data_IF_077694225708
#
_entry.id   IF_077694225708
#
_cell.length_a   1.000
_cell.length_b   1.000
_cell.length_c   1.000
_cell.angle_alpha   90.00
_cell.angle_beta   90.00
_cell.angle_gamma   90.00
#
_symmetry.space_group_name_H-M   'P 1'
#
loop_
_entity.id
_entity.type
_entity.pdbx_description
1 polymer ?
#
# COMPACT_ATOMS: atom_id res chain seq x y z
N UNK A 1 11.21 21.37 -0.69
CA UNK A 1 10.63 20.56 -1.59
C UNK A 1 10.86 21.07 -2.47
N UNK A 2 11.68 20.31 -3.39
CA UNK A 2 12.06 20.93 -5.27
C UNK A 2 10.86 21.30 -5.73
N UNK A 3 10.74 22.01 -6.33
CA UNK A 3 9.57 22.09 -7.38
C UNK A 3 10.47 22.40 -9.05
N UNK A 4 9.91 21.41 -9.63
CA UNK A 4 10.60 21.70 -11.19
C UNK A 4 9.49 22.40 -12.32
N UNK A 5 9.79 23.40 -12.87
CA UNK A 5 8.85 23.57 -14.25
C UNK A 5 8.83 22.72 -15.09
N UNK A 6 8.13 22.25 -15.57
CA UNK A 6 7.62 21.77 -16.95
C UNK A 6 6.98 22.15 -17.66
N UNK A 7 7.34 22.30 -19.08
CA UNK A 7 6.44 22.72 -20.57
C UNK A 7 5.29 21.85 -20.47
N UNK A 8 5.21 20.54 -20.51
CA UNK A 8 3.85 19.75 -20.37
C UNK A 8 3.40 18.22 -19.60
N UNK A 9 2.48 18.01 -19.96
CA UNK A 9 2.35 16.55 -19.02
C UNK A 9 3.32 15.79 -19.71
N UNK A 10 3.34 15.30 -20.36
CA UNK A 10 4.86 14.35 -21.11
C UNK A 10 5.77 14.81 -20.43
N UNK A 11 6.58 15.71 -20.60
CA UNK A 11 7.77 16.33 -19.61
C UNK A 11 7.47 15.96 -17.89
N UNK A 12 6.75 16.60 -17.81
CA UNK A 12 6.25 16.10 -15.65
C UNK A 12 6.24 14.18 -15.87
N UNK A 13 5.90 13.54 -16.97
CA UNK A 13 5.87 12.33 -16.32
C UNK A 13 6.97 11.58 -16.10
N UNK A 14 7.45 11.96 -17.07
CA UNK A 14 8.96 11.47 -17.37
C UNK A 14 9.89 12.03 -16.24
N UNK A 15 9.76 13.19 -15.82
CA UNK A 15 10.75 13.48 -14.80
C UNK A 15 9.96 13.57 -13.32
N UNK A 16 8.98 13.00 -13.46
CA UNK A 16 8.45 12.09 -12.22
C UNK A 16 8.88 10.62 -12.23
N UNK A 17 9.25 9.79 -13.40
CA UNK A 17 9.86 8.60 -13.29
C UNK A 17 11.28 8.63 -12.53
N UNK A 18 11.65 9.62 -13.33
CA UNK A 18 13.52 10.00 -13.00
C UNK A 18 13.73 10.27 -11.62
N UNK A 19 12.82 10.77 -11.00
CA UNK A 19 12.81 11.40 -9.68
C UNK A 19 12.55 10.34 -8.61
N UNK A 20 11.56 9.60 -9.19
CA UNK A 20 10.64 8.08 -8.44
C UNK A 20 11.90 7.38 -7.90
N UNK A 21 12.99 7.17 -9.19
CA UNK A 21 14.25 6.41 -8.85
C UNK A 21 13.74 5.11 -8.99
N UNK A 22 12.26 4.28 -8.99
CA UNK A 22 11.85 3.02 -8.99
C UNK A 22 11.72 2.61 -7.31
N UNK A 23 11.70 3.58 -6.52
CA UNK A 23 11.19 3.26 -5.08
C UNK A 23 9.59 2.88 -4.96
N UNK A 24 9.00 3.29 -5.90
CA UNK A 24 7.54 3.11 -6.37
C UNK A 24 6.63 2.96 -4.39
N UNK A 25 6.65 4.30 -3.82
CA UNK A 25 6.42 4.42 -3.06
C UNK A 25 4.87 4.78 -2.86
N UNK A 26 4.44 6.23 -3.07
CA UNK A 26 3.63 7.60 -3.13
C UNK A 26 3.87 8.38 -4.23
N UNK A 27 2.88 8.63 -4.86
CA UNK A 27 2.26 9.61 -5.92
C UNK A 27 1.35 10.23 -5.74
N UNK A 28 0.93 11.69 -6.31
CA UNK A 28 0.03 12.21 -6.50
C UNK A 28 -0.23 13.07 -7.34
N UNK A 29 -1.65 13.18 -8.51
CA UNK A 29 -1.91 13.86 -9.60
C UNK A 29 -2.67 14.41 -8.94
N UNK A 30 -2.56 16.24 -9.26
CA UNK A 30 -3.75 16.90 -9.40
C UNK A 30 -3.83 16.94 -10.87
N UNK A 31 -5.02 16.42 -11.50
CA UNK A 31 -6.00 16.82 -12.92
C UNK A 31 -7.49 16.37 -12.85
N UNK A 32 -7.88 17.38 -13.57
CA UNK A 32 -9.09 17.03 -14.35
C UNK A 32 -9.42 16.07 -15.71
N UNK A 33 -7.95 15.51 -16.28
CA UNK A 33 -7.81 15.12 -17.14
C UNK A 33 -7.63 13.65 -17.00
N UNK A 34 -9.21 13.15 -17.29
CA UNK A 34 -9.08 11.38 -16.99
C UNK A 34 -7.88 10.56 -17.87
N UNK A 35 -7.43 11.39 -18.99
CA UNK A 35 -6.35 10.61 -19.70
C UNK A 35 -4.91 10.50 -18.98
N UNK A 36 -4.57 11.74 -18.52
CA UNK A 36 -3.37 11.90 -17.84
C UNK A 36 -3.06 11.73 -16.17
N UNK A 37 -4.15 11.19 -15.60
CA UNK A 37 -4.69 10.45 -14.58
C UNK A 37 -4.05 9.12 -14.69
N UNK A 38 -4.85 8.28 -15.91
CA UNK A 38 -4.86 6.90 -16.27
C UNK A 38 -3.17 6.87 -16.73
N UNK A 39 -2.46 7.67 -17.23
CA UNK A 39 -1.39 7.84 -18.28
C UNK A 39 -0.34 7.60 -17.16
N UNK A 40 -0.10 8.54 -16.04
CA UNK A 40 0.31 8.96 -14.70
C UNK A 40 0.13 7.38 -13.78
N UNK A 41 -0.71 6.91 -13.72
CA UNK A 41 -1.07 6.10 -12.34
C UNK A 41 -0.24 4.21 -13.29
N UNK A 42 -0.36 4.66 -14.83
CA UNK A 42 0.20 2.90 -15.43
C UNK A 42 1.16 3.09 -15.13
N UNK A 43 2.27 4.10 -15.43
CA UNK A 43 3.48 4.44 -15.55
C UNK A 43 4.16 4.48 -14.27
N UNK A 44 3.98 5.57 -13.56
CA UNK A 44 4.17 5.39 -12.36
C UNK A 44 3.82 4.12 -11.16
N UNK A 45 3.27 3.37 -11.30
CA UNK A 45 3.06 1.71 -10.67
C UNK A 45 3.79 2.09 -9.07
N UNK A 46 3.30 2.87 -8.33
CA UNK A 46 3.22 3.29 -6.99
C UNK A 46 2.58 2.45 -6.38
N UNK A 47 2.63 2.16 -5.57
CA UNK A 47 1.87 1.70 -4.35
C UNK A 47 0.63 2.40 -3.81
N UNK A 48 1.26 3.76 -3.51
CA UNK A 48 -0.25 4.57 -3.22
C UNK A 48 -0.25 5.75 -4.75
N UNK A 49 -1.59 5.94 -4.47
CA UNK A 49 -1.57 6.77 -5.54
C UNK A 49 -3.00 7.21 -5.61
N UNK A 50 -2.76 8.68 -5.22
CA UNK A 50 -3.72 9.32 -5.12
C UNK A 50 -3.80 10.63 -6.29
N UNK A 51 -5.59 10.71 -6.58
CA UNK A 51 -5.98 12.04 -7.28
C UNK A 51 -6.68 12.85 -6.76
N UNK A 52 -6.11 14.75 -6.77
CA UNK A 52 -6.53 15.19 -6.32
C UNK A 52 -6.88 15.60 -4.82
N UNK A 53 -5.67 15.10 -3.96
CA UNK A 53 -5.98 15.15 -2.72
C UNK A 53 -4.73 15.02 -1.83
N UNK A 54 -4.31 14.65 -0.75
CA UNK A 54 -3.08 14.80 -0.08
C UNK A 54 -2.84 13.44 0.09
N UNK A 55 -1.38 12.87 -0.14
CA UNK A 55 -0.96 11.49 -0.04
C UNK A 55 -1.60 10.87 1.41
N UNK A 56 -2.31 11.28 2.43
CA UNK A 56 -2.45 10.96 3.30
C UNK A 56 -4.05 9.76 2.56
N UNK A 57 -4.87 10.55 1.95
CA UNK A 57 -5.90 9.73 1.05
C UNK A 57 -6.06 8.45 0.93
N UNK A 58 -4.47 8.08 1.01
CA UNK A 58 -4.43 6.68 0.55
C UNK A 58 -4.09 5.65 1.27
N UNK A 59 -3.54 6.06 2.29
CA UNK A 59 -4.04 5.03 3.62
C UNK A 59 -4.86 5.21 4.60
N UNK A 60 -5.54 5.85 3.77
CA UNK A 60 -7.48 5.55 4.75
C UNK A 60 -7.66 6.73 5.58
N UNK A 61 -7.00 7.84 5.49
CA UNK A 61 -7.70 9.50 6.44
C UNK A 61 -8.92 9.63 5.16
N UNK A 62 -9.72 9.75 5.82
CA UNK A 62 -10.71 10.28 5.01
C UNK A 62 -11.47 9.80 3.76
N UNK A 63 -10.94 8.66 3.52
CA UNK A 63 -11.16 7.57 2.88
C UNK A 63 -10.55 6.10 2.57
N UNK A 64 -10.99 5.05 1.79
CA UNK A 64 -10.49 3.44 2.22
C UNK A 64 -8.78 3.56 1.86
N UNK A 65 -8.64 2.60 2.79
CA UNK A 65 -7.40 2.58 2.71
C UNK A 65 -6.61 1.87 3.98
N UNK A 66 -5.74 1.24 3.84
CA UNK A 66 -5.18 0.69 5.27
C UNK A 66 -4.73 2.09 5.74
N UNK A 67 -5.13 1.95 7.14
CA UNK A 67 -4.14 3.41 7.98
C UNK A 67 -2.80 2.45 8.86
N UNK A 68 -2.16 2.48 8.00
CA UNK A 68 -0.86 1.70 7.80
C UNK A 68 0.23 2.72 7.30
N UNK A 69 1.70 3.15 8.02
CA UNK A 69 2.96 3.78 7.50
C UNK A 69 3.42 2.80 6.89
N UNK A 70 3.45 1.55 7.01
CA UNK A 70 4.62 0.34 6.34
C UNK A 70 3.66 0.49 4.96
N UNK A 71 4.57 0.57 4.18
CA UNK A 71 4.41 0.16 2.53
C UNK A 71 5.15 -0.59 2.25
N UNK A 72 4.73 -1.45 1.45
CA UNK A 72 6.05 -2.30 1.09
C UNK A 72 6.14 -1.83 -0.71
N UNK A 73 7.10 -3.01 -1.50
CA UNK A 73 7.22 -2.59 -2.54
C UNK A 73 6.50 -2.72 -3.79
N UNK A 74 6.48 -3.02 -4.98
CA UNK A 74 5.32 -3.78 -5.95
C UNK A 74 5.88 -4.99 -5.82
N UNK A 75 6.57 -5.18 -5.02
CA UNK A 75 6.49 -6.98 -5.24
C UNK A 75 5.68 -7.70 -4.31
N UNK A 76 4.85 -6.88 -3.52
CA UNK A 76 3.53 -7.91 -3.19
C UNK A 76 2.91 -7.48 -1.76
N UNK A 77 3.84 -6.41 -1.01
CA UNK A 77 3.33 -5.90 -0.11
C UNK A 77 1.91 -4.83 -0.37
N UNK A 78 2.70 -3.79 -1.29
CA UNK A 78 1.40 -2.85 -1.12
C UNK A 78 1.52 -1.94 -0.27
N UNK A 79 0.58 -1.46 -0.16
CA UNK A 79 -0.54 -0.73 1.46
C UNK A 79 -0.32 -2.16 2.65
N UNK A 80 0.52 -1.96 3.64
CA UNK A 80 0.10 -2.60 4.72
C UNK A 80 -1.10 -2.71 5.62
N UNK A 81 -1.12 -3.87 6.14
CA UNK A 81 -2.69 -4.13 7.15
C UNK A 81 -1.70 -5.05 7.91
N UNK A 82 -2.57 -5.51 9.35
CA UNK A 82 -2.22 -5.87 10.47
C UNK A 82 -2.51 -8.20 10.15
N UNK A 83 -2.72 -8.11 8.49
CA UNK A 83 -2.41 -9.31 7.76
C UNK A 83 -1.04 -9.55 8.13
N UNK A 84 -0.65 -8.69 7.40
CA UNK A 84 0.75 -8.69 6.71
C UNK A 84 2.07 -9.27 7.87
N UNK A 85 1.56 -8.81 9.54
CA UNK A 85 2.47 -9.33 10.15
C UNK A 85 2.06 -10.22 11.00
N UNK A 86 1.26 -10.85 10.83
CA UNK A 86 0.60 -11.95 10.99
C UNK A 86 0.84 -13.98 9.96
N UNK A 87 1.20 -14.49 11.03
CA UNK A 87 2.14 -15.78 10.26
C UNK A 87 0.86 -16.44 9.62
N UNK A 88 0.81 -16.31 8.27
CA UNK A 88 -0.26 -17.59 7.71
C UNK A 88 0.24 -19.19 7.72
N UNK A 89 -0.88 -19.83 8.54
CA UNK A 89 -0.59 -21.26 8.72
C UNK A 89 -1.74 -22.11 7.35
N UNK A 90 -1.25 -23.24 7.31
CA UNK A 90 -2.02 -24.00 6.47
C UNK A 90 -2.17 -25.15 7.50
N UNK A 91 -3.80 -25.88 7.88
CA UNK A 91 -3.85 -26.91 8.77
C UNK A 91 -4.44 -27.82 7.79
N UNK A 92 -4.42 -29.16 7.48
CA UNK A 92 -5.20 -30.28 6.50
C UNK A 92 -5.62 -30.95 6.97
N UNK A 93 -6.56 -31.54 7.68
CA UNK A 93 -7.06 -32.44 8.30
C UNK A 93 -7.86 -33.38 7.36
N UNK A 94 -7.39 -34.88 7.71
CA UNK A 94 -7.98 -35.95 7.20
C UNK A 94 -8.60 -36.91 8.14
N UNK A 95 -9.66 -37.36 7.58
CA UNK A 95 -10.70 -38.39 8.40
C UNK A 95 -10.93 -37.61 10.23
N UNK A 96 -11.58 -36.10 9.84
CA UNK A 96 -11.67 -35.86 11.57
C UNK A 96 -10.73 -35.55 12.20
N UNK A 97 -10.91 -34.95 13.43
CA UNK A 97 -10.18 -34.05 14.11
C UNK A 97 -10.45 -32.81 14.56
N UNK A 98 -10.05 -32.58 15.87
CA UNK A 98 -9.95 -31.06 15.63
C UNK A 98 -8.61 -30.40 15.85
N UNK A 99 -8.08 -29.17 15.29
CA UNK A 99 -7.30 -28.14 15.46
C UNK A 99 -7.02 -28.14 16.86
N UNK A 100 -5.76 -28.61 17.45
CA UNK A 100 -5.51 -27.96 18.57
C UNK A 100 -5.84 -26.65 19.47
N UNK A 101 -6.44 -26.69 20.26
CA UNK A 101 -7.30 -25.29 20.64
C UNK A 101 -6.16 -24.44 21.36
N UNK A 102 -6.41 -22.75 21.58
CA UNK A 102 -5.55 -22.37 21.88
C UNK A 102 -4.57 -23.13 23.08
N UNK A 103 -3.43 -22.75 23.28
CA UNK A 103 -2.68 -22.66 24.28
C UNK A 103 -3.11 -22.40 25.10
N UNK A 104 -3.96 -22.31 26.30
CA UNK A 104 -4.37 -22.52 27.41
C UNK A 104 -3.43 -21.75 28.51
N UNK A 105 -2.95 -20.71 28.03
CA UNK A 105 -2.12 -20.23 29.29
C UNK A 105 -2.56 -20.20 30.84
N UNK A 106 -2.14 -21.74 31.44
CA UNK A 106 -2.21 -21.86 32.78
C UNK A 106 -2.03 -20.25 33.66
N UNK A 107 -3.10 -19.90 33.79
CA UNK A 107 -3.02 -18.92 34.99
C UNK A 107 -2.18 -19.25 36.05
N UNK A 108 -1.09 -19.17 36.23
CA UNK A 108 -0.27 -19.48 37.76
C UNK A 108 -0.88 -18.90 38.88
N UNK A 109 -1.68 -18.76 38.80
CA UNK A 109 -2.65 -17.38 39.92
C UNK A 109 -4.01 -18.37 40.70
N UNK A 110 -4.23 -20.02 40.00
CA UNK A 110 -5.01 -20.93 40.58
C UNK A 110 -3.90 -22.06 41.21
N UNK A 111 -3.24 -22.13 41.67
CA UNK A 111 -2.83 -23.50 42.78
C UNK A 111 -3.59 -23.23 43.98
#
# INVERSE_FOLDING_TARGET
>A
VPIIRVKDFDEALETALDIEQGYRHTATIHSESIEHMNRAAKKLQTAVFVKNGPSLLGIGFDKEGHTSFTIGTVTGEGTTSARHFARRRRCTLTSGGRLPGYIRIRDRRTS
#
